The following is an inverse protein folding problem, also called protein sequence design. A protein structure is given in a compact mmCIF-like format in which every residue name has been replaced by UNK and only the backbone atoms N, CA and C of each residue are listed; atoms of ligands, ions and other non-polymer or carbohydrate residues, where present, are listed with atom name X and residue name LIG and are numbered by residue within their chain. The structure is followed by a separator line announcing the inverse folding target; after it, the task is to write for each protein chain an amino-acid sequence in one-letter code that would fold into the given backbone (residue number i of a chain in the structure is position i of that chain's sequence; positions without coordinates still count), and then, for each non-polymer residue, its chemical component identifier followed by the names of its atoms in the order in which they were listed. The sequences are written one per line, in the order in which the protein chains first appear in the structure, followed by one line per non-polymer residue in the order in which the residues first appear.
data_IF_756829079126
#
_entry.id   IF_756829079126
#
_cell.length_a   1.000
_cell.length_b   1.000
_cell.length_c   1.000
_cell.angle_alpha   90.00
_cell.angle_beta   90.00
_cell.angle_gamma   90.00
#
_symmetry.space_group_name_H-M   'P 1'
#
loop_
_entity.id
_entity.type
_entity.pdbx_description
1 polymer ?
#
# COMPACT_ATOMS: atom_id res chain seq x y z
N UNK A 1 13.51 -4.07 -23.13
CA UNK A 1 12.53 -4.73 -23.35
C UNK A 1 10.91 -3.78 -23.47
N UNK A 2 10.42 -3.93 -24.76
CA UNK A 2 9.28 -3.08 -24.87
C UNK A 2 8.41 -3.11 -23.72
N UNK A 3 7.72 -2.02 -23.04
CA UNK A 3 6.39 -2.62 -22.20
C UNK A 3 4.91 -3.32 -22.59
N UNK A 4 4.66 -4.23 -22.17
CA UNK A 4 3.22 -4.80 -22.45
C UNK A 4 2.19 -3.66 -22.64
N UNK A 5 1.41 -3.61 -23.90
CA UNK A 5 0.33 -2.90 -24.19
C UNK A 5 -0.60 -2.38 -23.08
N UNK A 6 -0.85 -3.23 -22.22
CA UNK A 6 -1.57 -2.93 -20.60
C UNK A 6 -1.26 -2.69 -19.35
N UNK A 7 0.55 -2.58 -19.55
CA UNK A 7 0.70 -1.92 -17.89
C UNK A 7 0.76 -0.70 -17.77
N UNK A 8 0.40 -0.66 -16.33
CA UNK A 8 0.06 0.55 -15.79
C UNK A 8 1.52 1.63 -16.17
N UNK A 9 1.51 2.82 -15.70
CA UNK A 9 2.01 4.08 -16.10
C UNK A 9 2.05 4.42 -14.46
N UNK A 10 3.44 4.08 -13.63
CA UNK A 10 3.26 4.65 -12.70
C UNK A 10 3.39 6.46 -12.88
N UNK A 11 3.30 7.38 -11.35
CA UNK A 11 3.68 8.80 -11.74
C UNK A 11 4.87 8.95 -12.02
N UNK A 12 5.97 8.27 -11.60
CA UNK A 12 6.98 8.52 -11.84
C UNK A 12 7.62 8.18 -13.26
N UNK A 13 6.97 6.91 -14.07
CA UNK A 13 6.77 6.96 -15.58
C UNK A 13 6.54 8.00 -16.01
N UNK A 14 4.85 8.45 -15.91
CA UNK A 14 4.65 9.64 -15.94
C UNK A 14 5.63 10.56 -16.29
N UNK A 15 6.44 11.19 -15.08
CA UNK A 15 6.89 12.38 -14.75
C UNK A 15 8.48 12.01 -15.88
N UNK A 16 8.81 11.30 -16.09
CA UNK A 16 10.07 10.26 -16.57
C UNK A 16 9.83 10.86 -18.45
N UNK A 17 8.25 10.43 -18.94
CA UNK A 17 8.26 10.23 -19.96
C UNK A 17 7.86 11.68 -20.71
N UNK A 18 7.36 12.87 -19.91
CA UNK A 18 7.44 14.14 -20.47
C UNK A 18 8.99 14.72 -20.22
N UNK A 19 9.80 14.66 -19.11
CA UNK A 19 11.38 14.76 -18.79
C UNK A 19 11.90 14.73 -20.47
N UNK A 20 11.73 12.95 -20.85
CA UNK A 20 12.07 12.63 -21.71
C UNK A 20 11.75 13.45 -23.51
N UNK A 21 10.13 13.55 -23.28
CA UNK A 21 9.14 14.20 -24.56
C UNK A 21 9.95 15.62 -24.70
N UNK A 22 10.25 16.35 -23.77
CA UNK A 22 10.38 18.07 -23.46
C UNK A 22 11.97 18.16 -24.28
N UNK A 23 12.92 17.14 -24.03
CA UNK A 23 14.31 16.67 -24.04
C UNK A 23 14.51 15.86 -25.92
N UNK A 24 13.23 15.87 -26.24
CA UNK A 24 13.03 15.31 -27.61
C UNK A 24 13.50 13.78 -27.52
N UNK A 25 13.78 13.07 -26.49
CA UNK A 25 14.79 11.63 -26.36
C UNK A 25 13.62 10.78 -26.44
N UNK A 26 12.42 10.69 -26.50
CA UNK A 26 11.15 9.50 -26.53
C UNK A 26 11.56 9.09 -28.00
N UNK A 27 11.90 7.64 -27.90
CA UNK A 27 11.90 6.65 -29.43
C UNK A 27 10.20 6.36 -29.65
N UNK A 28 10.51 5.91 -31.02
CA UNK A 28 8.95 5.44 -31.37
C UNK A 28 8.24 4.95 -30.85
N UNK A 29 8.44 3.63 -29.84
CA UNK A 29 8.03 2.58 -28.81
C UNK A 29 7.00 3.23 -28.09
N UNK A 30 7.89 4.34 -27.62
CA UNK A 30 7.58 5.15 -26.28
C UNK A 30 6.35 5.85 -26.76
N UNK A 31 6.53 6.93 -27.70
CA UNK A 31 5.08 7.23 -28.24
C UNK A 31 4.09 6.19 -28.24
N UNK A 32 4.78 5.40 -29.06
CA UNK A 32 3.35 4.22 -29.41
C UNK A 32 2.52 3.57 -28.04
N UNK A 33 3.53 3.54 -27.15
CA UNK A 33 2.91 3.09 -25.73
C UNK A 33 2.57 4.20 -24.96
N UNK A 34 2.58 5.36 -25.52
CA UNK A 34 2.05 6.56 -24.63
C UNK A 34 0.73 7.37 -25.71
N UNK A 35 0.77 6.81 -26.69
CA UNK A 35 -0.57 7.18 -27.42
C UNK A 35 -1.80 6.13 -27.00
N UNK A 36 -1.57 4.85 -26.21
CA UNK A 36 -2.27 3.34 -25.75
C UNK A 36 -2.62 3.77 -24.56
N UNK A 37 -2.37 5.04 -23.87
CA UNK A 37 -2.18 5.25 -22.31
C UNK A 37 -3.17 6.29 -22.16
N UNK A 38 -4.39 5.54 -21.46
CA UNK A 38 -5.91 5.93 -21.07
C UNK A 38 -5.71 6.53 -19.30
N UNK A 39 -5.73 8.29 -19.24
CA UNK A 39 -5.35 8.61 -17.83
C UNK A 39 -6.64 8.44 -16.91
N UNK A 40 -7.58 8.28 -17.49
CA UNK A 40 -8.92 8.64 -16.76
C UNK A 40 -8.65 6.73 -16.34
N UNK A 41 -8.51 5.72 -16.92
CA UNK A 41 -8.55 4.38 -16.69
C UNK A 41 -7.63 3.94 -15.48
N UNK A 42 -6.70 4.87 -15.77
CA UNK A 42 -5.30 5.01 -14.63
C UNK A 42 -6.06 5.20 -13.12
N UNK A 43 -6.31 6.73 -13.22
CA UNK A 43 -6.58 7.24 -11.69
C UNK A 43 -7.00 6.09 -10.60
N UNK A 44 -7.91 4.73 -10.83
CA UNK A 44 -7.90 3.77 -10.61
C UNK A 44 -6.95 3.00 -10.10
N UNK A 45 -5.54 3.74 -9.98
CA UNK A 45 -4.41 3.02 -9.84
C UNK A 45 -3.65 4.10 -9.11
N UNK A 46 -3.99 4.97 -8.49
CA UNK A 46 -2.45 6.23 -7.87
C UNK A 46 -2.27 5.04 -6.80
N UNK A 47 -0.94 4.48 -7.04
CA UNK A 47 -0.36 4.11 -6.22
C UNK A 47 0.63 4.63 -4.98
N UNK A 48 0.26 6.17 -5.06
CA UNK A 48 0.63 7.09 -4.28
C UNK A 48 0.04 7.37 -2.52
N UNK A 49 -1.15 7.22 -2.81
CA UNK A 49 -1.95 7.03 -1.82
C UNK A 49 -1.64 5.72 -1.03
N UNK A 50 -0.18 5.41 -0.61
CA UNK A 50 -0.16 4.66 0.47
C UNK A 50 -0.52 5.21 1.92
N UNK A 51 -1.77 4.89 2.68
CA UNK A 51 -2.20 5.47 4.10
C UNK A 51 -1.29 4.84 4.65
N UNK A 52 -0.20 6.13 5.21
CA UNK A 52 0.89 5.56 6.43
C UNK A 52 -0.20 5.54 7.78
N UNK A 53 -1.33 5.92 7.96
CA UNK A 53 -1.87 6.30 8.90
C UNK A 53 -3.27 5.57 8.69
N UNK A 54 -4.09 4.60 9.30
CA UNK A 54 -5.66 4.55 8.96
C UNK A 54 -6.44 5.55 9.23
N UNK A 55 -7.09 5.51 8.59
CA UNK A 55 -8.41 6.11 8.29
C UNK A 55 -9.26 6.53 9.83
N UNK A 56 -9.35 7.81 9.84
CA UNK A 56 -9.77 8.02 11.69
C UNK A 56 -10.77 6.74 12.31
N UNK A 57 -11.57 6.40 11.25
CA UNK A 57 -12.90 5.84 12.16
C UNK A 57 -12.43 3.93 11.90
N UNK A 58 -11.15 3.79 10.98
CA UNK A 58 -10.98 2.32 11.84
C UNK A 58 -9.44 2.54 12.85
N UNK A 59 -9.20 3.23 12.76
CA UNK A 59 -8.06 4.11 14.05
C UNK A 59 -8.72 4.37 15.54
N UNK A 60 -10.35 4.43 15.42
CA UNK A 60 -10.58 4.62 16.61
C UNK A 60 -11.25 3.23 17.44
N UNK A 61 -11.57 2.61 16.13
CA UNK A 61 -11.97 1.20 16.48
C UNK A 61 -10.71 0.31 16.83
N UNK A 62 -9.36 0.45 15.87
CA UNK A 62 -8.41 -0.27 16.80
C UNK A 62 -7.84 -0.05 18.16
N UNK A 63 -8.06 1.09 18.44
CA UNK A 63 -8.03 1.90 19.73
C UNK A 63 -8.97 1.51 20.75
N UNK A 64 -10.01 1.01 20.75
CA UNK A 64 -10.28 0.02 21.47
C UNK A 64 -10.08 -0.66 22.09
N UNK A 65 -9.55 -2.09 21.42
CA UNK A 65 -8.77 -2.66 21.93
C UNK A 65 -6.82 -2.50 22.40
N UNK A 66 -7.35 -1.80 23.33
CA UNK A 66 -6.19 -1.33 23.95
C UNK A 66 -5.09 -2.63 24.24
N UNK A 67 -4.95 -3.11 24.50
CA UNK A 67 -3.71 -4.50 24.34
C UNK A 67 -3.42 -4.95 23.22
N UNK A 68 -4.30 -4.83 22.06
CA UNK A 68 -3.84 -5.01 20.58
C UNK A 68 -2.89 -3.84 19.95
N UNK A 69 -3.72 -2.58 20.38
CA UNK A 69 -3.21 -1.30 19.92
C UNK A 69 -1.45 -1.56 20.50
N UNK A 70 -1.93 -1.41 21.72
CA UNK A 70 0.02 -1.26 22.59
C UNK A 70 0.97 -2.35 21.65
N UNK A 71 0.78 -3.78 21.58
CA UNK A 71 1.11 -4.39 20.45
C UNK A 71 1.58 -4.02 19.49
N UNK A 72 0.62 -3.77 18.63
CA UNK A 72 0.35 -2.45 16.90
C UNK A 72 1.53 -1.80 17.46
N UNK A 73 1.46 -0.75 18.27
CA UNK A 73 2.54 0.83 18.13
C UNK A 73 3.77 -0.23 18.21
N UNK A 74 4.23 -1.13 19.42
CA UNK A 74 5.52 -1.28 19.74
C UNK A 74 6.03 -2.00 18.67
N UNK A 75 5.46 -2.34 17.28
CA UNK A 75 6.32 -3.14 16.19
C UNK A 75 7.04 -1.97 15.64
N UNK A 76 7.66 -2.96 14.44
CA UNK A 76 8.51 -1.89 13.87
C UNK A 76 7.52 -1.09 12.75
N UNK A 77 8.20 0.20 12.34
CA UNK A 77 7.61 1.67 11.58
C UNK A 77 7.40 0.65 9.97
N UNK A 78 8.33 -0.40 9.70
CA UNK A 78 7.97 -0.53 8.28
C UNK A 78 7.28 -1.72 8.51
N UNK A 79 6.56 -2.74 9.74
CA UNK A 79 5.62 -3.56 9.99
C UNK A 79 4.44 -2.75 9.63
N UNK A 80 4.25 -2.18 10.47
CA UNK A 80 2.95 -0.72 10.71
C UNK A 80 2.42 -0.37 9.76
N UNK A 81 3.52 0.27 8.91
CA UNK A 81 3.53 0.80 7.63
C UNK A 81 2.58 -0.56 6.40
N UNK A 82 3.05 -1.73 6.28
CA UNK A 82 2.06 -2.59 5.78
C UNK A 82 1.22 -2.97 5.87
N UNK A 83 1.05 -3.29 7.55
CA UNK A 83 -0.45 -3.15 8.21
C UNK A 83 -1.53 -2.58 7.83
N UNK A 84 -0.83 -1.14 8.12
CA UNK A 84 -2.06 -0.14 7.66
C UNK A 84 -2.40 -0.32 6.04
N UNK A 85 -1.67 0.02 5.52
CA UNK A 85 -1.55 -0.13 4.02
C UNK A 85 -2.72 -1.47 3.27
N UNK A 86 -2.42 -3.08 3.98
CA UNK A 86 -3.14 -3.68 4.00
C UNK A 86 -4.73 -3.69 4.59
N UNK A 87 -4.84 -2.93 5.46
CA UNK A 87 -6.17 -2.40 5.99
C UNK A 87 -6.79 -1.59 5.02
N UNK A 88 -6.36 -0.36 4.97
CA UNK A 88 -6.50 0.70 3.91
C UNK A 88 -7.16 0.58 2.71
N UNK A 89 -6.27 -0.31 1.71
CA UNK A 89 -6.44 -0.55 0.21
C UNK A 89 -7.35 -1.86 0.25
N UNK A 90 -7.84 -1.97 0.76
CA UNK A 90 -9.27 -2.88 0.68
C UNK A 90 -10.45 -2.39 0.20
N UNK A 91 -10.68 -2.22 -1.04
CA UNK A 91 -11.87 -1.30 -1.82
C UNK A 91 -13.24 -1.27 -1.12
N UNK A 92 -13.88 -2.35 -0.76
CA UNK A 92 -15.13 -2.73 -0.01
C UNK A 92 -15.24 -2.24 1.73
N UNK A 93 -15.62 -1.77 2.18
CA UNK A 93 -15.56 -1.56 3.49
C UNK A 93 -15.85 -3.39 4.31
N UNK A 94 -17.17 -3.56 4.04
CA UNK A 94 -16.79 -5.23 4.52
C UNK A 94 -15.72 -5.71 5.00
N UNK A 95 -14.53 -5.73 3.71
CA UNK A 95 -13.23 -6.40 3.47
C UNK A 95 -12.36 -5.32 4.41
N UNK A 96 -12.25 -4.52 4.24
CA UNK A 96 -11.77 -3.03 5.28
C UNK A 96 -11.85 -3.40 6.72
N UNK A 97 -13.26 -3.72 7.02
CA UNK A 97 -13.33 -4.08 8.64
C UNK A 97 -12.95 -5.69 9.09
N UNK A 98 -12.85 -6.18 8.25
CA UNK A 98 -12.39 -7.69 8.07
C UNK A 98 -10.85 -8.26 8.24
N UNK A 99 -10.23 -7.02 7.69
CA UNK A 99 -8.61 -6.89 7.46
C UNK A 99 -8.54 -6.46 8.88
N UNK A 100 -9.28 -5.36 9.35
CA UNK A 100 -9.25 -4.60 10.68
C UNK A 100 -9.33 -5.33 11.79
N UNK A 101 -10.14 -5.97 11.98
CA UNK A 101 -10.21 -7.47 12.35
C UNK A 101 -9.61 -8.05 13.07
N UNK A 102 -8.97 -8.68 11.67
CA UNK A 102 -7.95 -9.92 12.25
C UNK A 102 -6.93 -9.14 12.60
N UNK A 103 -6.25 -7.81 12.53
CA UNK A 103 -5.12 -7.31 12.99
C UNK A 103 -5.19 -7.00 14.13
N UNK A 104 -6.20 -7.07 14.83
CA UNK A 104 -6.87 -6.72 16.38
C UNK A 104 -6.59 -7.75 17.21
N UNK A 105 -6.94 -9.66 16.37
CA UNK A 105 -7.47 -10.40 17.11
C UNK A 105 -6.08 -10.46 17.13
N UNK A 106 -4.95 -10.55 16.30
CA UNK A 106 -3.59 -11.04 16.25
C UNK A 106 -2.72 -10.18 17.16
N UNK A 107 -2.85 -9.22 17.00
CA UNK A 107 -2.45 -8.03 17.62
C UNK A 107 -2.48 -8.37 19.22
N UNK A 108 -3.88 -8.30 19.44
CA UNK A 108 -3.92 -8.90 21.02
C UNK A 108 -3.21 -10.39 21.26
N UNK A 109 -3.26 -11.44 20.86
CA UNK A 109 -2.32 -12.73 20.76
C UNK A 109 -1.03 -12.09 20.59
N UNK A 110 -0.32 -11.55 20.65
CA UNK A 110 0.95 -10.75 20.46
C UNK A 110 1.41 -11.44 19.27
N UNK A 111 0.88 -11.69 17.94
CA UNK A 111 1.61 -11.86 16.69
C UNK A 111 1.32 -10.90 15.87
N UNK A 112 1.71 -11.40 14.66
CA UNK A 112 2.01 -10.72 13.39
C UNK A 112 1.36 -11.03 12.32
N UNK A 113 0.70 -10.26 11.84
CA UNK A 113 0.21 -10.73 10.48
C UNK A 113 0.89 -11.57 9.84
N UNK A 114 0.98 -13.29 9.39
CA UNK A 114 1.37 -14.38 8.78
C UNK A 114 1.78 -13.68 7.78
N UNK A 115 1.30 -13.20 6.53
CA UNK A 115 1.37 -12.83 5.82
C UNK A 115 2.55 -11.25 5.60
N UNK A 116 3.09 -11.46 6.74
CA UNK A 116 3.74 -9.52 6.81
C UNK A 116 5.14 -9.89 7.45
N UNK A 117 5.69 -11.78 7.84
CA UNK A 117 6.56 -11.92 8.55
C UNK A 117 6.18 -12.76 9.89
N UNK A 118 5.15 -13.66 9.31
CA UNK A 118 4.80 -14.63 10.93
C UNK A 118 5.67 -15.35 11.48
N UNK A 119 5.37 -14.95 12.84
CA UNK A 119 5.88 -15.43 13.70
C UNK A 119 6.03 -14.45 15.06
N UNK A 120 6.27 -14.45 16.19
CA UNK A 120 6.04 -14.42 17.75
C UNK A 120 7.08 -12.67 17.44
N UNK A 121 6.51 -11.47 17.97
CA UNK A 121 7.50 -10.39 17.31
C UNK A 121 9.14 -10.81 17.92
N UNK A 122 10.19 -10.89 16.95
CA UNK A 122 11.50 -11.30 17.32
C UNK A 122 11.74 -10.29 18.64
N UNK A 123 11.91 -11.20 19.63
CA UNK A 123 12.30 -10.08 21.03
C UNK A 123 13.74 -9.74 20.55
N UNK A 124 13.88 -8.18 20.59
CA UNK A 124 15.34 -7.37 20.45
C UNK A 124 15.54 -7.79 22.12
N UNK A 125 16.54 -9.18 22.15
CA UNK A 125 17.65 -9.03 23.06
C UNK A 125 18.34 -7.83 23.43
N UNK A 126 18.25 -7.06 23.95
CA UNK A 126 19.04 -6.01 24.27
C UNK A 126 20.20 -5.29 23.25
#
# INVERSE_FOLDING_TARGET
TPRKAQSKWSDVNLRRYAELEAAGRVAAPGKAAFARFDPEKQRSYSFEARPDTFPPELEREFRRHREAWAFFEAQPPGYRRIAIHWVGSAKREDTRLRHLEQLVELSAAGERLPMLGGGPARRRET
#
